data_IF_443099140860
#
_entry.id   IF_443099140860
#
_cell.length_a   1.000
_cell.length_b   1.000
_cell.length_c   1.000
_cell.angle_alpha   90.00
_cell.angle_beta   90.00
_cell.angle_gamma   90.00
#
_symmetry.space_group_name_H-M   'P 1'
#
loop_
_entity.id
_entity.type
_entity.pdbx_description
1 polymer ?
#
# COMPACT_ATOMS: atom_id res chain seq x y z
N UNK A 1 -2.27 24.19 -13.55
CA UNK A 1 -1.40 23.47 -14.63
C UNK A 1 -0.93 22.34 -13.92
N UNK A 2 -0.84 21.47 -15.06
CA UNK A 2 -0.76 19.74 -14.75
C UNK A 2 0.96 19.64 -14.96
N UNK A 3 2.16 18.67 -13.75
CA UNK A 3 3.49 18.88 -14.33
C UNK A 3 3.13 17.18 -14.96
N UNK A 4 5.10 17.67 -15.72
CA UNK A 4 5.14 16.07 -16.45
C UNK A 4 5.91 15.29 -15.64
N UNK A 5 5.92 15.58 -13.99
CA UNK A 5 6.55 14.92 -13.08
C UNK A 5 6.82 13.47 -12.77
N UNK A 6 7.22 12.02 -12.19
CA UNK A 6 6.67 11.35 -12.15
C UNK A 6 6.98 10.76 -10.62
N UNK A 7 6.25 9.98 -10.17
CA UNK A 7 6.37 9.80 -8.33
C UNK A 7 6.56 8.00 -8.25
N UNK A 8 7.15 7.56 -7.79
CA UNK A 8 7.64 6.57 -7.53
C UNK A 8 6.66 6.14 -5.93
N UNK A 9 5.23 5.56 -6.20
CA UNK A 9 4.42 5.02 -5.54
C UNK A 9 3.83 3.73 -5.72
N UNK A 10 3.50 3.24 -4.99
CA UNK A 10 2.82 2.07 -4.61
C UNK A 10 1.83 1.97 -5.57
N UNK A 11 1.85 1.20 -5.74
CA UNK A 11 0.41 0.22 -7.06
C UNK A 11 -0.62 0.87 -6.18
N UNK A 12 -1.03 -0.11 -5.28
CA UNK A 12 -2.33 0.29 -4.56
C UNK A 12 -2.75 1.61 -4.32
N UNK A 13 -2.21 2.40 -4.18
CA UNK A 13 -2.63 4.34 -4.03
C UNK A 13 -2.92 4.62 -5.42
N UNK A 14 -2.35 4.12 -6.57
CA UNK A 14 -2.48 4.86 -7.98
C UNK A 14 -3.33 3.96 -9.05
N UNK A 15 -4.14 2.81 -8.62
CA UNK A 15 -4.59 2.67 -9.40
C UNK A 15 -5.80 3.57 -9.64
N UNK A 16 -6.65 4.20 -8.92
CA UNK A 16 -8.12 5.03 -8.69
C UNK A 16 -7.37 6.28 -9.64
N UNK A 17 -6.30 6.46 -9.80
CA UNK A 17 -6.51 7.59 -10.40
C UNK A 17 -5.93 6.92 -12.00
N UNK A 18 -5.19 6.06 -12.24
CA UNK A 18 -4.98 5.37 -13.35
C UNK A 18 -6.62 4.90 -14.04
N UNK A 19 -7.41 4.24 -13.27
CA UNK A 19 -8.80 4.13 -14.20
C UNK A 19 -9.35 5.29 -14.19
N UNK A 20 -9.52 6.39 -13.64
CA UNK A 20 -10.07 7.64 -13.81
C UNK A 20 -9.44 8.48 -14.71
N UNK A 21 -8.02 7.80 -15.85
CA UNK A 21 -7.72 8.87 -16.76
C UNK A 21 -6.49 9.66 -16.44
N UNK A 22 -6.26 10.17 -14.82
CA UNK A 22 -5.55 10.87 -14.83
C UNK A 22 -3.98 10.49 -14.62
N UNK A 23 -3.67 9.33 -14.42
CA UNK A 23 -2.14 8.78 -14.24
C UNK A 23 -2.07 8.15 -15.54
N UNK A 24 -0.76 7.89 -15.68
CA UNK A 24 -0.46 6.34 -16.50
C UNK A 24 0.77 5.57 -15.63
N UNK A 25 0.44 4.10 -16.14
CA UNK A 25 2.07 3.67 -15.79
C UNK A 25 3.26 3.51 -16.71
N UNK A 26 4.41 3.75 -16.00
CA UNK A 26 5.39 4.18 -17.46
C UNK A 26 5.73 2.64 -17.36
N UNK A 27 6.49 2.16 -18.56
CA UNK A 27 7.14 0.74 -18.72
C UNK A 27 8.77 0.30 -17.81
N UNK A 28 8.42 0.74 -16.58
CA UNK A 28 9.85 0.57 -15.76
C UNK A 28 9.72 -0.88 -14.79
N UNK A 29 11.27 -0.90 -14.73
CA UNK A 29 11.01 -2.49 -13.67
C UNK A 29 11.12 -1.92 -12.54
N UNK A 30 10.30 -2.44 -11.13
CA UNK A 30 10.16 -2.27 -10.23
C UNK A 30 10.11 -3.68 -9.28
N UNK A 31 10.53 -4.37 -9.62
CA UNK A 31 10.64 -5.66 -8.80
C UNK A 31 11.23 -5.58 -8.01
N UNK A 32 12.38 -4.39 -7.74
CA UNK A 32 12.94 -4.69 -6.44
C UNK A 32 12.83 -3.64 -5.64
N UNK A 33 11.41 -2.83 -5.62
CA UNK A 33 10.61 -2.31 -5.02
C UNK A 33 9.22 -2.84 -3.95
N UNK A 34 8.89 -4.14 -4.69
CA UNK A 34 8.27 -5.40 -4.26
C UNK A 34 8.66 -5.52 -3.02
N UNK A 35 7.88 -5.38 -1.83
CA UNK A 35 8.02 -5.60 -0.38
C UNK A 35 6.89 -6.15 0.02
N UNK A 36 6.81 -6.82 1.92
CA UNK A 36 5.60 -7.22 2.38
C UNK A 36 5.64 -5.50 3.18
N UNK A 37 4.21 -5.41 3.00
CA UNK A 37 3.42 -3.96 4.47
C UNK A 37 3.44 -4.64 5.32
N UNK A 38 4.22 -4.19 6.58
CA UNK A 38 3.81 -4.73 8.02
C UNK A 38 3.05 -3.61 8.81
N UNK A 39 2.15 -4.52 9.67
CA UNK A 39 1.01 -3.52 10.65
C UNK A 39 2.12 -3.66 12.24
N UNK A 40 2.72 -2.47 12.43
CA UNK A 40 3.72 -1.59 14.19
C UNK A 40 2.38 -1.31 14.77
N UNK A 41 2.13 -1.83 15.96
CA UNK A 41 1.20 -1.33 17.13
C UNK A 41 2.79 -0.88 18.15
N UNK A 42 1.69 -0.41 19.41
CA UNK A 42 3.01 -0.47 20.51
C UNK A 42 3.25 -2.14 20.89
N UNK A 43 4.07 -2.24 22.08
CA UNK A 43 4.68 -3.18 22.34
C UNK A 43 4.15 -3.46 23.77
N UNK A 44 3.91 -2.49 24.76
CA UNK A 44 2.82 -2.67 25.47
C UNK A 44 1.42 -2.41 25.77
N UNK A 45 0.68 -2.48 24.04
CA UNK A 45 -0.60 -2.26 24.17
C UNK A 45 -1.01 -3.87 24.25
N UNK A 46 -2.29 -3.68 25.42
CA UNK A 46 -2.34 -4.83 26.12
C UNK A 46 -3.75 -5.40 24.77
N UNK A 47 -3.46 -4.21 24.16
CA UNK A 47 -5.03 -4.56 22.74
C UNK A 47 -6.24 -4.15 23.23
N UNK A 48 -7.17 -3.46 21.97
CA UNK A 48 -8.72 -3.75 22.33
C UNK A 48 -9.37 -4.73 21.53
N UNK A 49 -10.60 -5.11 21.74
CA UNK A 49 -11.76 -5.78 21.10
C UNK A 49 -11.49 -5.41 19.63
N UNK A 50 -11.73 -3.98 19.19
CA UNK A 50 -11.58 -3.67 17.79
C UNK A 50 -10.65 -3.09 17.45
N UNK A 51 -9.02 -3.41 17.96
CA UNK A 51 -7.63 -3.73 17.57
C UNK A 51 -7.82 -5.25 17.39
N UNK A 52 -8.61 -6.15 17.67
CA UNK A 52 -8.21 -7.85 17.34
C UNK A 52 -9.43 -7.76 15.76
N UNK A 53 -10.55 -7.43 16.21
CA UNK A 53 -11.32 -7.47 14.98
C UNK A 53 -10.96 -6.71 13.84
N UNK A 54 -9.79 -5.69 13.73
CA UNK A 54 -9.07 -5.21 12.57
C UNK A 54 -7.78 -5.78 12.52
N UNK A 55 -7.27 -6.53 13.40
CA UNK A 55 -6.31 -7.68 13.04
C UNK A 55 -6.88 -8.51 12.11
N UNK A 56 -8.18 -9.28 12.37
CA UNK A 56 -8.61 -10.46 11.58
C UNK A 56 -9.46 -9.99 10.29
N UNK A 57 -9.61 -8.60 10.32
CA UNK A 57 -10.01 -8.00 8.85
C UNK A 57 -9.57 -8.14 7.70
N UNK A 58 -7.82 -7.74 8.18
CA UNK A 58 -6.86 -7.07 7.72
C UNK A 58 -5.94 -8.15 8.16
N UNK A 59 -5.82 -9.24 7.02
CA UNK A 59 -4.67 -10.42 6.89
C UNK A 59 -3.83 -9.65 6.89
N UNK A 60 -2.31 -10.25 7.83
CA UNK A 60 -1.35 -9.65 7.48
C UNK A 60 -0.49 -10.24 6.10
N UNK A 61 -0.37 -9.27 5.00
CA UNK A 61 0.19 -9.58 4.03
C UNK A 61 1.48 -10.01 3.79
N UNK A 62 2.16 -11.21 4.31
CA UNK A 62 3.35 -11.35 4.40
C UNK A 62 3.94 -12.09 3.10
N UNK A 63 3.61 -10.98 1.94
CA UNK A 63 4.74 -11.13 0.81
C UNK A 63 3.50 -12.03 -0.25
N UNK A 64 2.11 -11.90 -0.41
CA UNK A 64 1.65 -12.11 -1.43
C UNK A 64 1.09 -10.78 -1.82
N UNK A 65 1.84 -10.46 -3.23
CA UNK A 65 1.80 -9.98 -4.15
C UNK A 65 2.30 -10.45 -5.63
#
# INVERSE_FOLDING_TARGET
>A
MASDAIWPISRGVTVPAVRAGRLAFLPLDTADTVGPISRTTRADDAGSTELALLRDAIPDNAGAV
#
